data_IF_715294494995
#
_entry.id   IF_715294494995
#
_cell.length_a   1.000
_cell.length_b   1.000
_cell.length_c   1.000
_cell.angle_alpha   90.00
_cell.angle_beta   90.00
_cell.angle_gamma   90.00
#
_symmetry.space_group_name_H-M   'P 1'
#
loop_
_entity.id
_entity.type
_entity.pdbx_description
1 polymer ?
#
# COMPACT_ATOMS: atom_id res chain seq x y z
N UNK A 1 -35.65 15.20 -12.03
CA UNK A 1 -34.04 15.44 -11.99
C UNK A 1 -33.61 15.03 -10.87
N UNK A 2 -33.54 15.99 -9.60
CA UNK A 2 -32.42 14.82 -8.73
C UNK A 2 -32.53 14.12 -8.02
N UNK A 3 -33.50 12.55 -8.35
CA UNK A 3 -33.35 11.50 -7.67
C UNK A 3 -32.24 10.45 -8.28
N UNK A 4 -32.23 10.73 -9.86
CA UNK A 4 -31.73 9.77 -10.59
C UNK A 4 -30.18 10.19 -10.54
N UNK A 5 -29.48 11.63 -10.56
CA UNK A 5 -28.29 11.75 -10.30
C UNK A 5 -27.92 11.70 -8.62
N UNK A 6 -29.01 11.13 -7.97
CA UNK A 6 -28.41 10.49 -6.25
C UNK A 6 -28.18 9.49 -6.83
N UNK A 7 -28.68 8.47 -7.49
CA UNK A 7 -28.82 7.19 -7.56
C UNK A 7 -27.22 6.40 -8.33
N UNK A 8 -27.22 7.87 -9.48
CA UNK A 8 -25.67 7.38 -10.28
C UNK A 8 -24.84 7.57 -9.53
N UNK A 9 -25.01 8.79 -8.59
CA UNK A 9 -23.99 9.33 -7.54
C UNK A 9 -23.42 8.11 -6.55
N UNK A 10 -24.35 7.53 -5.83
CA UNK A 10 -24.31 6.37 -4.98
C UNK A 10 -23.63 5.26 -5.80
N UNK A 11 -23.82 4.99 -6.84
CA UNK A 11 -23.59 3.75 -7.68
C UNK A 11 -21.89 4.41 -7.98
N UNK A 12 -21.41 5.57 -7.99
CA UNK A 12 -20.11 5.76 -8.00
C UNK A 12 -19.11 5.89 -6.74
N UNK A 13 -19.88 6.26 -5.91
CA UNK A 13 -18.86 6.38 -4.98
C UNK A 13 -19.22 4.91 -3.80
N UNK A 14 -20.09 3.69 -4.10
CA UNK A 14 -19.83 2.32 -3.85
C UNK A 14 -19.01 1.30 -4.73
N UNK A 15 -18.73 2.25 -5.74
CA UNK A 15 -17.92 1.59 -6.42
C UNK A 15 -16.58 1.88 -6.70
N UNK A 16 -16.26 2.90 -6.16
CA UNK A 16 -15.24 3.66 -5.80
C UNK A 16 -14.64 3.17 -4.54
N UNK A 17 -15.23 2.66 -3.25
CA UNK A 17 -15.23 1.95 -2.18
C UNK A 17 -15.11 0.67 -2.70
N UNK A 18 -15.64 -0.08 -3.31
CA UNK A 18 -14.92 -1.27 -3.85
C UNK A 18 -13.30 -1.32 -4.59
N UNK A 19 -13.08 -0.50 -5.19
CA UNK A 19 -12.42 -0.40 -6.27
C UNK A 19 -10.84 -0.05 -5.21
N UNK A 20 -11.11 1.22 -4.47
CA UNK A 20 -10.19 1.48 -3.87
C UNK A 20 -9.58 0.22 -3.00
N UNK A 21 -10.49 -1.21 -2.23
CA UNK A 21 -10.35 -2.31 -1.46
C UNK A 21 -9.76 -3.26 -2.25
N UNK A 22 -10.05 -3.53 -3.60
CA UNK A 22 -9.20 -4.55 -4.19
C UNK A 22 -7.76 -3.62 -4.72
N UNK A 23 -7.79 -2.84 -4.94
CA UNK A 23 -6.14 -2.21 -5.15
C UNK A 23 -5.31 -2.46 -4.04
N UNK A 24 -5.65 -2.43 -2.87
CA UNK A 24 -5.20 -2.74 -1.63
C UNK A 24 -4.77 -4.24 -0.98
N UNK A 25 -5.90 -4.79 -1.49
CA UNK A 25 -6.42 -6.26 -1.01
C UNK A 25 -5.02 -6.99 -1.02
N UNK A 26 -4.33 -6.86 -1.85
CA UNK A 26 -3.15 -7.95 -2.00
C UNK A 26 -2.08 -7.34 -0.72
N UNK A 27 -1.86 -6.03 -0.88
CA UNK A 27 -0.73 -5.43 0.20
C UNK A 27 -1.32 -5.93 1.84
N UNK A 28 -2.56 -5.95 2.53
CA UNK A 28 -3.37 -6.35 3.07
C UNK A 28 -2.99 -7.73 3.34
N UNK A 29 -3.18 -9.10 2.25
CA UNK A 29 -3.09 -10.22 2.16
C UNK A 29 -1.64 -10.55 2.71
N UNK A 30 -0.87 -9.54 2.39
CA UNK A 30 0.56 -10.13 2.55
C UNK A 30 1.23 -9.68 3.83
N UNK A 31 -0.02 -8.91 4.65
CA UNK A 31 0.17 -8.55 6.42
C UNK A 31 -0.99 -9.60 7.04
N UNK A 32 -1.66 -9.56 7.06
CA UNK A 32 -2.31 -10.77 7.31
C UNK A 32 -3.70 -10.96 6.73
N UNK A 33 -3.40 -12.37 6.32
CA UNK A 33 -4.50 -13.26 5.36
C UNK A 33 -5.74 -13.11 5.13
N UNK A 34 -6.43 -13.30 6.09
CA UNK A 34 -8.08 -12.44 6.95
C UNK A 34 -8.26 -10.80 6.39
N UNK A 35 -7.25 -10.33 6.53
CA UNK A 35 -7.62 -9.03 6.11
C UNK A 35 -7.65 -8.40 4.57
N UNK A 36 -6.76 -9.30 3.73
CA UNK A 36 -7.23 -9.16 2.25
C UNK A 36 -8.36 -10.22 2.10
N UNK A 37 -9.01 -11.07 2.49
CA UNK A 37 -10.52 -11.69 2.22
C UNK A 37 -11.30 -10.75 2.20
N UNK A 38 -11.21 -9.94 3.76
CA UNK A 38 -12.14 -8.77 4.33
C UNK A 38 -12.29 -7.41 2.95
N UNK A 39 -10.91 -7.19 2.82
CA UNK A 39 -11.33 -6.47 1.38
C UNK A 39 -11.47 -6.47 -0.02
N UNK A 40 -11.29 -8.07 -0.21
CA UNK A 40 -11.86 -8.52 -1.54
C UNK A 40 -13.01 -8.92 -1.42
N UNK A 41 -13.97 -9.35 0.21
CA UNK A 41 -15.14 -9.09 0.27
C UNK A 41 -16.14 -7.97 0.10
N UNK A 42 -15.36 -6.87 0.84
CA UNK A 42 -15.43 -5.63 0.58
C UNK A 42 -16.09 -4.83 -0.71
N UNK A 43 -15.37 -5.48 -1.75
CA UNK A 43 -14.99 -5.14 -2.97
C UNK A 43 -16.49 -5.55 -3.93
N UNK A 44 -16.71 -7.19 -3.54
CA UNK A 44 -17.59 -7.99 -4.35
C UNK A 44 -19.27 -7.52 -3.69
N UNK A 45 -19.17 -6.84 -2.66
CA UNK A 45 -20.26 -6.42 -1.43
C UNK A 45 -20.48 -5.20 -2.29
N UNK A 46 -19.54 -4.52 -2.56
CA UNK A 46 -19.58 -2.90 -2.91
C UNK A 46 -20.41 -3.10 -4.96
N UNK A 47 -20.34 -4.21 -5.27
CA UNK A 47 -20.90 -4.81 -6.72
C UNK A 47 -22.12 -5.24 -6.52
N UNK A 48 -22.27 -6.15 -5.69
CA UNK A 48 -23.97 -6.50 -5.33
C UNK A 48 -24.61 -5.01 -4.66
N UNK A 49 -23.96 -4.36 -3.74
CA UNK A 49 -24.84 -3.29 -3.59
C UNK A 49 -25.00 -2.44 -4.59
N UNK A 50 -23.98 -1.75 -5.74
CA UNK A 50 -24.35 -1.34 -6.66
C UNK A 50 -25.29 -1.80 -7.51
N UNK A 51 -25.29 -3.11 -8.33
CA UNK A 51 -26.45 -3.82 -8.93
C UNK A 51 -28.27 -3.29 -7.77
N UNK A 52 -28.09 -3.59 -7.31
CA UNK A 52 -28.94 -3.46 -6.20
C UNK A 52 -29.80 -2.00 -6.44
N UNK A 53 -28.27 -1.11 -6.43
CA UNK A 53 -29.26 0.18 -6.16
C UNK A 53 -29.73 0.63 -8.40
N UNK A 54 -28.56 0.02 -8.72
CA UNK A 54 -29.06 0.81 -9.99
C UNK A 54 -30.59 -0.58 -10.54
N UNK A 55 -31.02 -1.58 -9.94
CA UNK A 55 -32.06 -1.90 -10.11
C UNK A 55 -33.06 -1.46 -9.26
N UNK A 56 -33.06 -0.27 -8.37
CA UNK A 56 -33.36 0.39 -7.29
C UNK A 56 -34.45 -0.57 -6.45
N UNK A 57 -33.37 -1.49 -6.09
CA UNK A 57 -33.68 -2.33 -4.90
C UNK A 57 -33.30 -1.68 -3.56
N UNK A 58 -34.15 -1.72 -2.52
CA UNK A 58 -34.01 -1.31 -1.58
C UNK A 58 -32.31 -2.16 -0.99
N UNK A 59 -32.38 -3.23 -0.79
CA UNK A 59 -31.52 -4.60 -0.47
C UNK A 59 -29.87 -3.52 -0.98
N UNK A 60 -29.99 -2.92 -1.82
CA UNK A 60 -28.56 -2.50 -2.26
C UNK A 60 -28.04 -1.53 -1.58
N UNK A 61 -28.79 -0.59 -1.11
CA UNK A 61 -28.40 0.29 -0.26
C UNK A 61 -28.33 -0.04 1.02
N UNK A 62 -28.90 -0.96 1.31
CA UNK A 62 -28.62 -1.82 2.99
C UNK A 62 -26.91 -1.83 2.86
N UNK A 63 -26.74 -3.10 1.81
CA UNK A 63 -25.83 -3.72 1.57
C UNK A 63 -24.93 -2.81 1.32
N UNK A 64 -24.91 -1.69 0.74
CA UNK A 64 -23.93 -0.44 0.54
C UNK A 64 -23.85 0.45 2.00
N UNK A 65 -24.60 0.58 2.74
CA UNK A 65 -24.70 1.05 3.95
C UNK A 65 -23.46 -0.03 5.12
N UNK A 66 -24.18 -1.23 5.12
CA UNK A 66 -23.39 -2.07 6.38
C UNK A 66 -21.79 -2.15 5.39
N UNK A 67 -21.60 -2.49 4.12
CA UNK A 67 -19.84 -2.10 4.02
C UNK A 67 -19.59 -0.85 4.63
N UNK A 68 -20.18 0.00 3.66
CA UNK A 68 -19.02 1.00 4.28
C UNK A 68 -18.99 1.27 5.50
N UNK A 69 -20.23 1.30 6.71
CA UNK A 69 -20.01 1.42 7.96
C UNK A 69 -19.43 0.17 8.75
N UNK A 70 -18.73 -0.92 8.44
CA UNK A 70 -18.04 -1.45 8.72
C UNK A 70 -16.61 -1.43 8.00
N UNK A 71 -16.15 -0.69 7.31
CA UNK A 71 -14.91 -0.07 6.72
C UNK A 71 -14.30 0.70 7.58
N UNK A 72 -15.63 1.83 7.96
CA UNK A 72 -15.29 3.07 8.44
C UNK A 72 -14.48 2.50 9.88
N UNK A 73 -15.12 1.52 10.86
CA UNK A 73 -15.55 0.70 11.80
C UNK A 73 -13.94 0.18 12.28
N UNK A 74 -14.02 -0.72 10.81
CA UNK A 74 -12.38 -1.47 10.77
C UNK A 74 -11.19 -0.41 10.87
N UNK A 75 -11.65 0.31 9.91
CA UNK A 75 -10.19 1.80 9.99
C UNK A 75 -9.94 2.01 11.18
N UNK A 76 -11.10 2.95 11.93
CA UNK A 76 -11.31 3.69 13.23
C UNK A 76 -10.75 2.23 14.31
N UNK A 77 -11.38 1.02 14.51
CA UNK A 77 -10.53 0.08 15.03
C UNK A 77 -9.38 -0.57 14.98
N UNK A 78 -8.88 -0.62 13.94
CA UNK A 78 -6.96 -0.69 13.41
C UNK A 78 -6.28 0.13 14.22
N UNK A 79 -6.72 1.35 14.25
CA UNK A 79 -5.76 2.89 14.63
C UNK A 79 -6.15 2.91 16.35
N UNK A 80 -6.78 2.15 16.84
CA UNK A 80 -7.40 2.60 18.07
C UNK A 80 -6.39 1.01 18.99
N UNK A 81 -6.74 -0.31 18.76
CA UNK A 81 -6.03 -0.97 18.82
C UNK A 81 -5.01 -2.08 18.22
N UNK A 82 -4.67 -2.05 16.81
CA UNK A 82 -4.82 -2.52 16.14
C UNK A 82 -5.68 -3.98 15.76
N UNK A 83 -4.92 -4.43 14.50
CA UNK A 83 -5.98 -5.54 14.33
C UNK A 83 -4.97 -7.24 14.60
N UNK A 84 -5.92 -8.05 14.90
CA UNK A 84 -4.99 -9.35 15.00
C UNK A 84 -4.10 -9.55 13.88
N UNK A 85 -2.83 -9.73 14.09
CA UNK A 85 -1.58 -10.25 13.25
C UNK A 85 -0.76 -8.46 12.90
N UNK A 86 -1.79 -7.94 12.91
CA UNK A 86 -0.99 -6.51 13.00
C UNK A 86 -0.30 -5.04 13.83
N UNK A 87 0.17 -4.33 13.52
CA UNK A 87 0.44 -3.14 14.56
C UNK A 87 -0.35 -2.12 14.76
N UNK A 88 -0.66 -1.37 15.32
CA UNK A 88 -1.49 -0.16 15.47
C UNK A 88 -1.24 0.96 13.61
N UNK A 89 -1.49 1.08 13.13
CA UNK A 89 -1.27 2.12 12.19
C UNK A 89 -1.15 3.40 12.01
N UNK A 90 -0.84 4.44 11.17
CA UNK A 90 -0.93 5.78 11.27
C UNK A 90 -1.74 6.70 10.84
N UNK A 91 -2.81 7.04 11.57
CA UNK A 91 -3.69 7.93 11.48
C UNK A 91 -4.13 8.65 10.16
N UNK A 92 -4.70 9.02 9.37
CA UNK A 92 -5.06 9.98 8.45
C UNK A 92 -3.64 9.52 7.33
N UNK A 93 -3.17 7.96 7.48
CA UNK A 93 -2.41 7.36 5.94
C UNK A 93 -3.72 7.85 4.50
N UNK A 94 -2.87 8.66 3.44
CA UNK A 94 -3.55 9.33 1.98
C UNK A 94 -4.51 8.49 1.79
N UNK A 95 -4.39 7.18 1.51
CA UNK A 95 -5.00 6.27 1.23
C UNK A 95 -6.83 5.94 1.94
N UNK A 96 -6.54 5.63 3.45
CA UNK A 96 -7.51 5.72 4.49
C UNK A 96 -8.70 6.68 4.01
N UNK A 97 -7.58 7.84 4.20
CA UNK A 97 -8.61 9.65 4.37
C UNK A 97 -9.53 9.52 2.88
N UNK A 98 -9.17 9.13 1.51
CA UNK A 98 -9.76 8.65 0.56
C UNK A 98 -10.77 7.90 0.72
N UNK A 99 -10.75 6.80 1.09
CA UNK A 99 -11.65 5.28 1.18
C UNK A 99 -13.12 6.16 2.44
N UNK A 100 -11.97 6.09 3.56
CA UNK A 100 -13.10 6.97 4.40
C UNK A 100 -14.35 8.06 3.95
N UNK A 101 -13.39 8.98 3.23
CA UNK A 101 -14.27 9.99 2.47
C UNK A 101 -15.76 9.51 1.67
N UNK A 102 -15.19 8.52 0.67
CA UNK A 102 -16.12 8.08 -0.40
C UNK A 102 -17.26 7.41 0.36
N UNK A 103 -16.73 6.48 1.37
CA UNK A 103 -17.64 5.92 2.58
C UNK A 103 -18.39 6.23 2.90
N UNK A 104 -17.66 8.09 3.67
CA UNK A 104 -18.95 8.68 4.16
C UNK A 104 -19.95 9.39 3.60
N UNK A 105 -19.53 9.40 2.32
CA UNK A 105 -20.39 10.55 1.48
C UNK A 105 -21.31 9.19 0.94
N UNK A 106 -21.24 8.29 0.52
CA UNK A 106 -22.00 6.99 -0.01
C UNK A 106 -23.11 6.99 1.63
N UNK A 107 -22.88 6.77 3.04
CA UNK A 107 -23.86 6.72 4.18
C UNK A 107 -24.55 8.03 3.80
N UNK A 108 -24.17 9.43 3.64
CA UNK A 108 -24.82 10.97 4.15
C UNK A 108 -25.75 10.27 2.38
N UNK A 109 -25.25 9.97 1.63
CA UNK A 109 -26.37 9.72 0.66
C UNK A 109 -27.50 8.98 0.74
N UNK A 110 -27.47 7.52 1.44
CA UNK A 110 -28.50 6.26 1.93
C UNK A 110 -28.87 7.08 3.06
N UNK A 111 -28.46 8.10 3.76
CA UNK A 111 -29.67 8.74 4.66
C UNK A 111 -30.37 9.77 4.27
N UNK A 112 -30.35 10.15 3.00
CA UNK A 112 -31.35 11.06 2.31
C UNK A 112 -32.56 10.34 1.55
N UNK A 113 -32.45 8.96 1.56
CA UNK A 113 -33.22 8.17 1.51
C UNK A 113 -33.71 8.62 -0.25
N UNK A 114 -32.89 8.72 -1.19
CA UNK A 114 -33.42 8.80 -2.76
C UNK A 114 -34.16 8.04 -3.19
N UNK A 115 -34.31 6.91 -2.69
CA UNK A 115 -35.47 5.92 -2.84
C UNK A 115 -37.11 6.13 -2.72
N UNK A 116 -37.32 6.82 -1.54
CA UNK A 116 -38.31 7.55 -1.36
C UNK A 116 -39.08 8.76 -2.02
N UNK A 117 -37.98 9.36 -3.01
CA UNK A 117 -38.35 10.34 -3.97
C UNK A 117 -39.13 10.00 -4.87
N UNK A 118 -40.54 10.23 -4.97
CA UNK A 118 -41.30 9.65 -6.67
C UNK A 118 -40.68 10.15 -7.86
N UNK A 119 -40.35 9.21 -9.09
CA UNK A 119 -40.13 10.13 -9.95
C UNK A 119 -40.95 10.77 -10.72
N UNK A 120 -39.88 12.16 -10.26
CA UNK A 120 -40.22 13.33 -11.65
C UNK A 120 -40.69 12.45 -12.99
N UNK A 121 -41.72 12.77 -13.42
CA UNK A 121 -42.25 12.20 -15.00
C UNK A 121 -41.15 12.66 -15.70
N UNK A 122 -40.62 11.65 -16.91
CA UNK A 122 -39.63 12.20 -17.47
C UNK A 122 -39.89 13.32 -18.73
N UNK A 123 -39.47 14.64 -18.81
CA UNK A 123 -39.33 15.49 -20.11
C UNK A 123 -39.17 14.68 -21.23
N UNK A 124 -39.90 14.51 -21.89
CA UNK A 124 -39.63 14.13 -23.36
C UNK A 124 -38.72 14.48 -23.96
N UNK A 125 -37.51 14.75 -23.14
CA UNK A 125 -36.20 15.47 -24.20
C UNK A 125 -34.92 15.13 -23.61
N UNK A 126 -35.03 13.94 -22.91
CA UNK A 126 -33.57 13.36 -22.43
C UNK A 126 -32.94 12.67 -24.06
N UNK A 127 -31.75 13.54 -24.26
CA UNK A 127 -31.16 12.94 -25.63
C UNK A 127 -30.72 11.72 -25.19
N UNK A 128 -30.89 10.58 -26.37
CA UNK A 128 -30.47 9.16 -26.13
C UNK A 128 -28.39 8.83 -25.42
N UNK A 129 -28.28 10.14 -25.80
CA UNK A 129 -26.39 10.48 -25.45
C UNK A 129 -26.57 10.65 -24.34
N UNK A 130 -27.08 11.41 -23.37
CA UNK A 130 -27.21 12.08 -21.76
C UNK A 130 -27.37 10.26 -20.77
N UNK A 131 -27.39 9.41 -22.03
CA UNK A 131 -27.84 8.03 -21.02
C UNK A 131 -26.12 7.28 -20.49
N UNK A 132 -25.33 7.64 -21.78
CA UNK A 132 -24.00 6.82 -21.84
C UNK A 132 -22.98 8.01 -20.90
N UNK A 133 -22.96 8.93 -21.23
CA UNK A 133 -22.08 10.42 -20.57
C UNK A 133 -21.61 9.96 -19.55
N UNK A 134 -22.96 10.02 -18.63
CA UNK A 134 -23.36 9.99 -16.76
C UNK A 134 -22.18 8.13 -16.25
N UNK A 135 -22.16 7.08 -16.85
CA UNK A 135 -21.83 6.34 -16.57
C UNK A 135 -19.95 6.53 -17.10
N UNK A 136 -19.86 7.01 -18.26
CA UNK A 136 -18.44 6.99 -18.65
C UNK A 136 -17.70 7.80 -18.02
N UNK A 137 -18.59 9.23 -17.74
CA UNK A 137 -17.97 10.05 -16.56
C UNK A 137 -17.71 9.48 -15.15
N UNK A 138 -18.68 8.82 -14.97
CA UNK A 138 -18.37 8.39 -13.47
C UNK A 138 -17.26 7.00 -13.51
N UNK A 139 -17.08 6.63 -14.68
CA UNK A 139 -15.68 5.75 -14.52
C UNK A 139 -14.63 6.35 -14.65
N UNK A 140 -14.36 7.33 -15.64
CA UNK A 140 -13.40 8.35 -15.29
C UNK A 140 -12.89 8.74 -14.38
N UNK A 141 -14.33 9.17 -13.62
CA UNK A 141 -13.62 9.81 -11.81
C UNK A 141 -13.46 8.97 -11.34
N UNK A 142 -13.90 7.54 -11.31
CA UNK A 142 -13.46 6.55 -10.79
C UNK A 142 -11.57 5.69 -10.56
N UNK A 143 -11.63 5.94 -11.89
CA UNK A 143 -10.18 5.62 -12.54
C UNK A 143 -9.51 6.95 -12.11
N UNK A 144 -9.84 8.17 -11.68
CA UNK A 144 -8.85 9.25 -11.70
C UNK A 144 -8.69 9.11 -10.12
N UNK A 145 -9.92 9.31 -9.48
CA UNK A 145 -9.48 9.10 -7.86
C UNK A 145 -8.52 8.06 -7.40
N UNK A 146 -8.99 7.34 -7.96
CA UNK A 146 -8.31 6.06 -7.28
C UNK A 146 -6.98 5.98 -7.97
N UNK A 147 -6.23 6.19 -9.45
CA UNK A 147 -5.17 6.72 -9.57
C UNK A 147 -4.43 7.28 -8.73
N UNK A 148 -5.02 8.68 -8.19
CA UNK A 148 -4.82 10.12 -7.60
C UNK A 148 -4.04 9.87 -6.00
N UNK A 149 -5.45 8.93 -5.21
CA UNK A 149 -5.24 8.37 -4.35
C UNK A 149 -4.29 7.08 -3.93
N UNK A 150 -3.66 6.21 -4.92
CA UNK A 150 -2.70 5.58 -5.17
C UNK A 150 -1.29 6.16 -5.36
N UNK A 151 -1.10 7.26 -5.70
CA UNK A 151 -0.05 8.08 -6.37
C UNK A 151 0.16 8.73 -5.22
N UNK A 152 -0.96 9.38 -4.47
CA UNK A 152 -0.49 10.19 -3.25
C UNK A 152 -0.08 8.68 -2.69
N UNK A 153 -0.65 7.69 -2.00
CA UNK A 153 -0.03 7.07 -0.86
C UNK A 153 1.38 6.50 -1.25
N UNK A 154 1.95 6.17 -2.65
CA UNK A 154 2.97 6.05 -2.97
C UNK A 154 4.24 7.19 -2.56
N UNK A 155 3.78 8.61 -3.09
CA UNK A 155 4.62 9.70 -2.66
C UNK A 155 4.56 10.11 -1.30
N UNK A 156 3.44 9.70 -0.56
CA UNK A 156 3.96 9.70 0.91
C UNK A 156 4.49 8.77 1.21
N UNK A 157 4.45 7.86 1.65
CA UNK A 157 5.26 6.56 1.78
C UNK A 157 6.89 6.80 1.07
N UNK A 158 7.14 7.04 0.10
CA UNK A 158 8.52 7.35 -0.41
C UNK A 158 9.14 8.51 0.56
N UNK A 159 7.75 9.92 0.66
CA UNK A 159 8.20 11.02 1.94
C UNK A 159 8.47 10.78 2.86
N UNK A 160 8.36 9.59 3.38
CA UNK A 160 7.67 9.40 4.94
C UNK A 160 9.36 8.69 5.49
N UNK A 161 10.11 8.33 4.74
CA UNK A 161 11.19 7.50 4.92
C UNK A 161 11.76 6.11 5.14
N UNK A 162 11.31 5.04 4.21
CA UNK A 162 11.86 3.83 3.90
C UNK A 162 12.23 3.43 2.73
N UNK A 163 12.58 4.55 1.62
CA UNK A 163 13.01 4.02 1.02
C UNK A 163 14.38 4.31 0.35
N UNK A 164 14.72 3.77 -0.43
CA UNK A 164 16.16 4.11 -1.00
C UNK A 164 16.44 4.99 -2.02
N UNK A 165 17.01 6.37 -1.91
CA UNK A 165 17.20 7.41 -2.74
C UNK A 165 17.25 6.52 -4.40
N UNK A 166 17.02 8.44 -5.41
CA UNK A 166 17.66 7.48 -6.74
C UNK A 166 19.39 7.25 -6.78
N UNK A 167 19.82 6.84 -7.48
CA UNK A 167 21.01 6.07 -7.99
C UNK A 167 21.85 7.34 -7.56
N UNK A 168 21.58 8.59 -8.63
CA UNK A 168 22.24 9.72 -8.23
C UNK A 168 22.39 9.73 -6.96
N UNK A 169 21.49 9.83 -6.76
CA UNK A 169 21.35 10.30 -4.69
C UNK A 169 22.65 9.71 -3.83
N UNK A 170 22.52 8.14 -3.73
CA UNK A 170 22.86 6.99 -3.16
C UNK A 170 24.68 7.52 -3.61
N UNK A 171 25.03 7.23 -4.97
CA UNK A 171 26.33 7.74 -5.31
C UNK A 171 27.12 8.95 -4.77
N UNK A 172 25.75 9.94 -4.50
CA UNK A 172 26.43 10.82 -3.80
C UNK A 172 26.21 11.17 -2.07
N UNK A 173 26.15 10.11 -1.42
CA UNK A 173 25.82 9.70 -0.43
C UNK A 173 27.34 9.46 0.45
N UNK A 174 27.84 9.91 1.54
CA UNK A 174 28.93 9.89 2.21
C UNK A 174 29.11 8.25 2.57
N UNK A 175 29.76 7.65 2.30
CA UNK A 175 30.33 6.43 3.13
C UNK A 175 29.93 6.55 4.69
N UNK A 176 29.63 5.44 5.18
CA UNK A 176 29.67 4.68 6.56
C UNK A 176 30.55 3.54 6.81
N UNK A 177 31.37 3.87 7.68
CA UNK A 177 32.62 2.86 7.76
C UNK A 177 31.56 1.52 8.51
N UNK A 178 31.81 0.10 9.01
CA UNK A 178 31.14 -0.83 9.41
C UNK A 178 31.27 -0.25 11.01
N UNK A 179 32.17 -0.05 11.25
CA UNK A 179 32.27 0.06 12.69
C UNK A 179 31.25 1.31 13.37
N UNK A 180 31.08 2.48 12.31
CA UNK A 180 30.27 3.60 13.30
C UNK A 180 28.99 3.14 13.06
N UNK A 181 28.87 2.23 11.64
CA UNK A 181 27.18 1.78 11.45
C UNK A 181 27.38 0.69 12.35
N UNK A 182 27.73 -0.13 13.11
CA UNK A 182 27.50 -0.94 13.79
C UNK A 182 27.40 -0.43 15.65
N UNK A 183 27.73 0.69 15.72
CA UNK A 183 27.89 1.92 16.71
C UNK A 183 26.41 2.51 17.04
N UNK A 184 25.92 3.11 15.67
CA UNK A 184 25.02 3.84 15.56
C UNK A 184 23.65 3.17 15.01
N UNK A 185 23.69 1.92 14.75
CA UNK A 185 22.53 1.40 14.35
C UNK A 185 22.67 0.07 14.98
N UNK A 186 23.06 -0.45 15.91
CA UNK A 186 23.40 -1.59 16.52
C UNK A 186 23.18 -3.03 15.82
N UNK A 187 23.51 -3.09 14.74
CA UNK A 187 23.76 -4.31 13.33
C UNK A 187 25.16 -4.38 13.01
N UNK A 188 25.34 -5.59 13.32
CA UNK A 188 26.87 -5.84 12.50
C UNK A 188 26.66 -6.94 11.30
N UNK A 189 27.43 -6.48 10.18
CA UNK A 189 26.93 -7.59 9.04
C UNK A 189 27.99 -8.55 9.39
N UNK A 190 27.62 -9.69 9.27
CA UNK A 190 27.88 -10.67 9.56
C UNK A 190 28.65 -11.75 7.92
N UNK A 191 27.69 -12.00 7.23
CA UNK A 191 28.00 -12.26 6.05
C UNK A 191 27.45 -11.33 4.67
N UNK A 192 28.24 -11.17 3.51
CA UNK A 192 27.75 -10.81 2.16
C UNK A 192 28.64 -11.74 1.32
N UNK A 193 27.37 -12.69 0.69
CA UNK A 193 28.08 -13.92 -0.19
C UNK A 193 27.13 -13.85 -1.35
N UNK A 194 27.64 -14.46 -2.34
CA UNK A 194 26.67 -14.90 -3.52
C UNK A 194 25.98 -16.27 -3.53
N UNK A 195 24.80 -16.68 -3.84
CA UNK A 195 24.08 -17.88 -3.22
C UNK A 195 23.35 -18.26 -4.42
N UNK A 196 22.70 -20.00 -4.74
CA UNK A 196 21.87 -19.78 -5.70
C UNK A 196 22.35 -19.70 -7.08
N UNK A 197 23.76 -20.66 -7.44
CA UNK A 197 23.93 -20.15 -8.54
C UNK A 197 23.65 -18.95 -9.03
N UNK A 198 24.82 -17.90 -8.45
CA UNK A 198 24.85 -16.72 -8.67
C UNK A 198 23.52 -16.11 -9.27
N UNK A 199 22.17 -16.40 -8.66
CA UNK A 199 21.36 -15.36 -8.81
C UNK A 199 20.86 -14.70 -8.08
N UNK A 200 21.47 -14.75 -6.54
CA UNK A 200 20.87 -14.04 -5.51
C UNK A 200 22.54 -13.42 -4.32
N UNK A 201 22.69 -12.78 -3.78
CA UNK A 201 23.46 -11.70 -2.73
C UNK A 201 22.45 -12.30 -1.18
N UNK A 202 23.22 -13.06 -0.50
CA UNK A 202 22.68 -13.26 0.46
C UNK A 202 23.75 -12.42 1.64
N UNK A 203 22.87 -11.67 2.09
CA UNK A 203 23.08 -10.33 3.25
C UNK A 203 22.89 -10.78 4.79
N UNK A 204 23.70 -11.13 5.55
CA UNK A 204 23.30 -11.38 7.11
C UNK A 204 23.74 -10.36 7.77
N UNK A 205 22.81 -10.10 8.98
CA UNK A 205 22.68 -8.63 10.08
C UNK A 205 22.85 -9.70 11.17
N UNK A 206 23.57 -9.31 11.96
CA UNK A 206 23.53 -9.42 13.33
C UNK A 206 23.25 -8.52 13.94
N UNK A 207 22.44 -8.45 15.28
CA UNK A 207 21.56 -7.37 15.69
C UNK A 207 22.71 -7.07 17.33
N UNK A 208 23.16 -6.45 17.62
CA UNK A 208 23.92 -6.07 18.56
C UNK A 208 23.03 -5.33 19.56
N UNK A 209 22.17 -4.68 19.38
CA UNK A 209 21.30 -3.72 19.87
C UNK A 209 19.62 -3.38 19.13
N UNK A 210 18.95 -4.39 19.63
CA UNK A 210 17.76 -4.38 19.37
C UNK A 210 16.88 -3.21 18.97
N UNK A 211 17.35 -1.99 19.82
CA UNK A 211 15.86 -1.02 19.74
C UNK A 211 16.91 -0.05 18.71
N UNK A 212 18.59 0.02 18.46
CA UNK A 212 18.52 0.96 17.32
C UNK A 212 18.74 0.43 16.00
N UNK A 213 18.59 -0.78 16.05
CA UNK A 213 18.22 -1.73 14.65
C UNK A 213 16.97 -1.68 14.61
N UNK A 214 15.60 -1.51 15.12
CA UNK A 214 14.37 -1.13 14.83
C UNK A 214 14.64 0.10 13.76
N UNK A 215 15.67 0.99 14.08
CA UNK A 215 15.09 2.11 13.22
C UNK A 215 15.81 2.25 11.95
N UNK A 216 16.82 1.20 11.85
CA UNK A 216 17.43 1.15 10.81
C UNK A 216 16.36 -0.08 9.77
N UNK A 217 16.55 -1.35 10.40
CA UNK A 217 15.70 -2.32 9.51
C UNK A 217 13.99 -1.67 9.06
N UNK A 218 13.55 -0.58 9.67
CA UNK A 218 12.29 -0.41 8.86
C UNK A 218 12.69 0.29 7.39
N UNK A 219 14.15 0.62 7.19
CA UNK A 219 14.35 1.03 5.82
C UNK A 219 14.33 -0.10 4.82
N UNK A 220 14.24 0.40 3.31
CA UNK A 220 14.49 -0.57 2.28
C UNK A 220 15.96 -0.68 2.15
N UNK A 221 16.39 -2.11 1.94
CA UNK A 221 17.69 -2.11 1.86
C UNK A 221 17.78 -2.32 0.37
N UNK A 222 18.68 -1.66 -0.14
CA UNK A 222 19.57 -2.35 -1.32
C UNK A 222 21.07 -1.77 -1.46
N UNK A 223 21.40 -2.93 -3.00
CA UNK A 223 22.73 -3.17 -3.06
C UNK A 223 23.20 -2.48 -4.23
N UNK A 224 24.31 -1.17 -3.90
CA UNK A 224 25.05 -0.86 -4.39
C UNK A 224 26.20 -1.70 -5.57
N UNK A 225 26.02 -1.96 -6.67
CA UNK A 225 26.77 -2.70 -7.38
C UNK A 225 27.75 -1.24 -8.24
N UNK A 226 29.22 -1.57 -8.10
CA UNK A 226 30.14 -0.66 -9.26
C UNK A 226 29.61 0.63 -9.51
N UNK A 227 29.34 1.11 -8.53
CA UNK A 227 28.58 2.65 -8.38
C UNK A 227 27.20 2.83 -10.10
N UNK A 228 26.97 2.11 -10.25
CA UNK A 228 26.25 1.81 -11.67
C UNK A 228 24.69 1.08 -11.54
N UNK A 229 24.71 0.45 -10.40
CA UNK A 229 24.06 -0.45 -10.27
C UNK A 229 23.11 -0.68 -9.12
N UNK A 230 21.68 -0.24 -9.08
CA UNK A 230 21.25 -0.19 -7.44
C UNK A 230 20.30 -1.45 -7.68
N UNK A 231 20.16 -2.67 -6.70
CA UNK A 231 19.36 -3.67 -6.66
C UNK A 231 18.72 -3.52 -5.62
N UNK A 232 17.30 -3.68 -5.64
CA UNK A 232 16.46 -3.37 -4.00
C UNK A 232 16.24 -5.26 -3.53
N UNK A 233 16.58 -5.01 -2.76
CA UNK A 233 15.66 -5.90 -1.93
C UNK A 233 14.43 -6.15 -2.25
N UNK A 234 13.61 -7.67 -2.34
CA UNK A 234 12.16 -7.28 -2.52
C UNK A 234 11.74 -7.77 -0.73
N UNK A 235 10.60 -7.03 -0.69
CA UNK A 235 9.59 -6.65 0.64
C UNK A 235 10.58 -7.35 1.61
N UNK A 236 10.69 -6.43 2.43
CA UNK A 236 11.53 -6.79 3.90
C UNK A 236 10.46 -6.86 5.21
N UNK A 237 9.64 -8.13 5.26
CA UNK A 237 8.76 -8.67 5.94
C UNK A 237 9.30 -8.65 7.08
N UNK A 238 9.32 -7.80 8.22
CA UNK A 238 9.58 -7.92 9.58
C UNK A 238 8.62 -8.72 10.09
N UNK A 239 8.48 -9.96 10.55
CA UNK A 239 7.74 -10.78 10.95
C UNK A 239 8.78 -10.90 12.34
N UNK A 240 8.09 -10.46 13.67
CA UNK A 240 8.28 -11.19 14.88
C UNK A 240 9.26 -9.85 15.42
N UNK A 241 9.34 -9.86 16.90
CA UNK A 241 10.44 -8.96 17.49
C UNK A 241 11.56 -8.91 17.10
N UNK A 242 12.36 -7.68 17.09
CA UNK A 242 13.97 -7.66 16.74
C UNK A 242 14.35 -8.13 18.50
N UNK A 243 15.40 -8.92 18.27
CA UNK A 243 15.97 -9.96 19.58
C UNK A 243 17.60 -9.26 19.10
N UNK A 244 17.97 -9.08 20.64
CA UNK A 244 19.61 -9.78 20.24
C UNK A 244 20.10 -10.67 20.08
N UNK A 245 21.40 -10.65 19.40
CA UNK A 245 21.96 -11.72 18.57
C UNK A 245 21.41 -12.47 17.64
N UNK A 246 20.21 -12.00 17.42
CA UNK A 246 19.35 -12.64 15.82
C UNK A 246 20.06 -11.77 14.88
N UNK A 247 20.23 -13.05 13.84
CA UNK A 247 20.67 -13.09 12.53
C UNK A 247 19.17 -12.73 11.47
N UNK A 248 19.22 -11.73 10.93
CA UNK A 248 18.13 -10.98 10.12
C UNK A 248 18.59 -11.32 8.37
N UNK A 249 18.05 -11.80 7.52
CA UNK A 249 18.33 -12.12 6.13
C UNK A 249 17.84 -11.53 5.13
N UNK A 250 19.04 -10.72 4.46
CA UNK A 250 18.41 -10.02 3.05
C UNK A 250 18.99 -10.58 1.87
N UNK A 251 18.37 -10.93 0.89
CA UNK A 251 18.33 -11.13 -0.39
C UNK A 251 18.04 -10.36 -1.36
N UNK A 252 19.35 -10.17 -2.12
CA UNK A 252 19.34 -9.22 -3.21
C UNK A 252 19.08 -9.90 -4.77
N UNK A 253 18.08 -10.17 -5.11
CA UNK A 253 17.99 -10.92 -6.63
C UNK A 253 18.73 -10.45 -7.59
N UNK A 254 19.74 -11.21 -8.13
CA UNK A 254 20.80 -10.56 -9.41
C UNK A 254 20.22 -11.03 -10.73
N UNK A 255 20.25 -10.12 -11.67
CA UNK A 255 19.88 -10.51 -13.24
C UNK A 255 21.28 -10.28 -14.03
N UNK A 256 20.96 -12.36 -14.90
CA UNK A 256 22.44 -12.07 -15.53
C UNK A 256 23.82 -12.03 -15.28
N UNK A 257 23.93 -12.05 -14.14
CA UNK A 257 25.31 -12.33 -13.22
C UNK A 257 26.09 -10.84 -13.00
N UNK A 258 24.95 -10.09 -12.37
CA UNK A 258 25.62 -8.44 -12.29
C UNK A 258 26.09 -9.01 -11.11
N UNK A 259 26.03 -9.56 -10.20
CA UNK A 259 27.05 -9.81 -9.25
C UNK A 259 27.35 -11.45 -9.36
N UNK A 260 28.87 -11.26 -8.99
CA UNK A 260 30.03 -12.68 -8.55
C UNK A 260 30.62 -12.82 -7.50
N UNK A 261 30.84 -13.52 -7.28
CA UNK A 261 32.02 -13.70 -5.82
C UNK A 261 33.15 -12.82 -6.52
N UNK A 262 33.70 -12.01 -5.49
CA UNK A 262 34.95 -11.20 -5.48
C UNK A 262 34.25 -9.76 -6.34
N UNK A 263 33.16 -9.61 -6.54
CA UNK A 263 32.65 -7.75 -6.66
C UNK A 263 32.39 -7.33 -6.17
N UNK A 264 32.48 -5.64 -5.90
CA UNK A 264 32.61 -4.77 -5.03
C UNK A 264 31.24 -4.21 -4.83
N UNK A 265 30.84 -4.33 -3.63
CA UNK A 265 29.24 -3.99 -3.64
C UNK A 265 29.07 -2.74 -2.11
N UNK A 266 28.16 -1.97 -2.32
CA UNK A 266 28.26 -0.94 -0.87
C UNK A 266 26.69 -1.48 -0.52
N UNK A 267 26.56 -1.62 0.36
CA UNK A 267 24.87 -1.31 1.21
C UNK A 267 24.27 -0.42 1.93
N UNK A 268 23.00 0.00 1.04
CA UNK A 268 22.39 0.79 1.64
C UNK A 268 21.26 0.58 1.90
N UNK A 269 20.94 1.45 2.93
CA UNK A 269 19.63 1.64 4.02
C UNK A 269 18.86 2.58 4.05
N UNK A 270 18.16 2.77 3.45
CA UNK A 270 17.32 4.28 2.85
C UNK A 270 18.76 5.34 2.52
N UNK A 271 18.75 6.36 3.36
CA UNK A 271 20.25 7.37 3.11
C UNK A 271 20.97 7.01 3.99
N UNK A 272 21.48 5.82 4.18
CA UNK A 272 22.70 5.22 4.98
C UNK A 272 23.71 4.83 3.80
N UNK A 273 24.66 4.71 3.26
CA UNK A 273 25.42 3.99 2.50
C UNK A 273 26.86 3.54 3.47
N UNK A 274 26.77 2.41 3.03
CA UNK A 274 28.35 1.77 3.83
C UNK A 274 29.38 1.55 2.89
N UNK A 275 30.84 1.42 3.62
CA UNK A 275 31.92 1.41 2.78
C UNK A 275 31.52 0.33 2.01
N UNK A 276 32.52 -0.02 0.78
CA UNK A 276 32.27 -1.43 0.09
C UNK A 276 32.69 -2.33 0.54
N UNK A 277 32.36 -3.41 0.16
CA UNK A 277 32.55 -4.84 0.82
C UNK A 277 32.57 -5.83 -0.53
N UNK A 278 33.47 -6.98 -0.28
CA UNK A 278 33.92 -7.94 -1.26
C UNK A 278 33.01 -8.95 -1.13
N UNK A 279 32.19 -9.42 -2.01
CA UNK A 279 31.05 -10.39 -2.27
C UNK A 279 31.51 -11.62 -1.90
N UNK A 280 31.25 -12.59 -1.00
CA UNK A 280 32.45 -14.09 -1.15
C UNK A 280 31.63 -14.69 -1.88
#
# INVERSE_FOLDING_TARGET
MKSRLLHWLAIVFILETGLLHIITAQAEYEGAAYMGYLFAANFFGSLIAASGIYRRQLWGWVIGLIISALSIAGYVWSRMWGMPEMQVEEWLAPYGLVAMSVEGIFIILCLLRPWRLSPVAPSTSESSRLRYILPIAGLLIISSVSVFAYRWNVAATQQYGHHVGSLDQVCNTPTTSFAEFEERYGVRISLVAVSMMDSIVDVRLKVVDPDKAAALLKNQAALLVDQEVLILAPHQHHHGSIKRDKIHFLFFPTQNGTVYAGSQVSLVFGSVRLETVTVK
#
